data_IF_542730020517
#
_entry.id   IF_542730020517
#
_cell.length_a   1.000
_cell.length_b   1.000
_cell.length_c   1.000
_cell.angle_alpha   90.00
_cell.angle_beta   90.00
_cell.angle_gamma   90.00
#
_symmetry.space_group_name_H-M   'P 1'
#
loop_
_entity.id
_entity.type
_entity.pdbx_description
1 polymer ?
#
# COMPACT_ATOMS: atom_id res chain seq x y z
N UNK A 1 30.50 75.48 13.09
CA UNK A 1 29.42 74.77 13.30
C UNK A 1 28.83 73.66 11.75
N UNK A 2 29.75 72.29 11.88
CA UNK A 2 29.49 71.68 11.23
C UNK A 2 28.26 70.81 11.45
N UNK A 3 27.23 70.54 10.83
CA UNK A 3 26.09 69.45 11.41
C UNK A 3 26.56 67.81 10.37
N UNK A 4 26.46 66.96 11.28
CA UNK A 4 26.91 65.63 10.26
C UNK A 4 25.66 64.94 10.65
N UNK A 5 25.16 64.64 9.00
CA UNK A 5 24.22 63.85 9.01
C UNK A 5 24.19 62.14 8.95
N UNK A 6 23.79 61.60 9.78
CA UNK A 6 23.70 59.86 10.05
C UNK A 6 22.39 59.61 9.11
N UNK A 7 23.01 59.17 7.77
CA UNK A 7 21.89 58.46 6.76
C UNK A 7 21.76 57.09 7.77
N UNK A 8 20.84 56.59 8.38
CA UNK A 8 20.19 55.21 8.53
C UNK A 8 19.94 54.25 7.59
N UNK A 9 21.08 53.60 7.11
CA UNK A 9 20.63 52.34 6.25
C UNK A 9 20.06 51.40 7.44
N UNK A 10 18.45 51.44 6.78
CA UNK A 10 17.59 50.10 7.71
C UNK A 10 17.91 48.60 6.22
N UNK A 11 18.79 47.81 6.31
CA UNK A 11 18.93 46.43 5.31
C UNK A 11 17.19 46.05 5.84
N UNK A 12 16.47 45.48 4.68
CA UNK A 12 15.52 45.22 4.93
C UNK A 12 16.25 43.69 4.65
N UNK A 13 16.38 42.83 5.27
CA UNK A 13 16.40 41.35 5.17
C UNK A 13 15.39 40.77 4.75
N UNK A 14 14.90 39.93 3.62
CA UNK A 14 14.30 39.22 2.99
C UNK A 14 14.27 38.39 4.18
N UNK A 15 13.25 38.12 4.75
CA UNK A 15 12.32 36.70 5.79
C UNK A 15 11.45 35.88 4.69
N UNK A 16 12.47 34.97 3.95
CA UNK A 16 12.22 34.08 3.26
C UNK A 16 11.47 32.56 4.20
N UNK A 17 10.16 33.25 4.10
CA UNK A 17 9.38 32.22 4.74
C UNK A 17 9.21 31.10 3.83
N UNK A 18 10.40 30.15 4.50
CA UNK A 18 9.64 28.19 4.49
C UNK A 18 8.57 28.35 4.72
N UNK A 19 7.46 28.35 3.21
CA UNK A 19 6.65 27.49 3.03
C UNK A 19 6.52 26.08 4.04
N UNK A 20 6.35 25.84 4.97
CA UNK A 20 6.31 23.85 5.35
C UNK A 20 5.59 23.71 4.28
N UNK A 21 5.87 22.87 3.96
CA UNK A 21 5.54 22.28 2.70
C UNK A 21 4.25 21.34 3.42
N UNK A 22 2.91 21.63 3.27
CA UNK A 22 1.59 21.02 3.69
C UNK A 22 1.83 19.24 3.72
N UNK A 23 2.27 18.50 4.73
CA UNK A 23 2.01 17.31 4.63
C UNK A 23 0.69 16.84 3.68
N UNK A 24 0.78 16.16 2.81
CA UNK A 24 -0.03 15.23 2.22
C UNK A 24 -0.97 14.30 3.14
N UNK A 25 -2.31 15.02 3.50
CA UNK A 25 -3.34 13.74 4.51
C UNK A 25 -4.45 13.48 3.29
N UNK A 26 -4.47 12.46 3.28
CA UNK A 26 -5.91 12.13 2.64
C UNK A 26 -6.90 11.30 3.40
N UNK A 27 -7.99 11.48 3.66
CA UNK A 27 -8.78 10.55 4.64
C UNK A 27 -10.48 11.06 3.51
N UNK A 28 -11.39 9.94 3.42
CA UNK A 28 -12.37 10.05 2.39
C UNK A 28 -13.52 9.62 3.62
N UNK A 29 -14.42 10.55 3.61
CA UNK A 29 -15.52 10.86 4.50
C UNK A 29 -16.54 10.10 4.38
N UNK A 30 -16.58 9.72 2.97
CA UNK A 30 -18.00 9.58 2.10
C UNK A 30 -18.76 8.09 2.91
N UNK A 31 -18.60 7.20 3.18
CA UNK A 31 -18.77 6.69 3.90
C UNK A 31 -19.28 6.37 5.16
N UNK A 32 -18.56 6.67 6.10
CA UNK A 32 -19.27 6.86 7.96
C UNK A 32 -18.49 8.59 8.33
N UNK A 33 -18.57 9.17 7.47
CA UNK A 33 -18.58 10.39 7.72
C UNK A 33 -17.32 10.99 8.47
N UNK A 34 -16.27 10.13 8.89
CA UNK A 34 -15.12 10.69 9.55
C UNK A 34 -13.77 10.29 8.19
N UNK A 35 -12.93 10.97 8.31
CA UNK A 35 -11.76 9.99 7.69
C UNK A 35 -11.33 8.58 7.95
N UNK A 36 -12.07 8.15 6.84
CA UNK A 36 -11.33 6.36 6.76
C UNK A 36 -10.71 6.21 5.28
N UNK A 37 -9.42 5.98 5.22
CA UNK A 37 -8.87 5.56 3.92
C UNK A 37 -7.55 4.51 3.96
N UNK A 38 -6.98 3.17 4.00
CA UNK A 38 -6.84 2.63 4.20
C UNK A 38 -6.01 1.39 3.27
N UNK A 39 -5.32 1.14 3.10
CA UNK A 39 -4.43 0.02 2.16
C UNK A 39 -4.20 0.61 0.84
N UNK A 40 -3.44 1.61 0.85
CA UNK A 40 -3.12 3.16 -0.26
C UNK A 40 -2.37 1.82 -1.70
N UNK A 41 -2.77 2.60 -2.61
CA UNK A 41 -1.92 1.78 -3.76
C UNK A 41 -1.88 2.81 -5.05
N UNK A 42 -0.84 3.12 -5.54
CA UNK A 42 -0.99 4.80 -6.73
C UNK A 42 -0.33 4.14 -7.80
N UNK A 43 -0.97 4.90 -9.00
CA UNK A 43 -0.26 4.17 -10.28
C UNK A 43 0.03 5.56 -11.05
N UNK A 44 0.31 6.07 -11.65
CA UNK A 44 0.21 6.78 -13.27
C UNK A 44 -0.37 6.27 -14.32
N UNK A 45 -1.49 6.90 -14.57
CA UNK A 45 -2.60 6.48 -15.75
C UNK A 45 -2.62 7.57 -16.69
N UNK A 46 -2.44 7.26 -17.60
CA UNK A 46 -2.45 8.61 -19.20
C UNK A 46 -2.15 10.09 -18.33
N UNK A 47 -0.83 10.31 -17.59
CA UNK A 47 -0.39 11.54 -17.09
C UNK A 47 -1.59 12.30 -15.92
N UNK A 48 -1.97 11.57 -15.35
CA UNK A 48 -3.24 11.24 -14.07
C UNK A 48 -2.66 10.40 -13.09
N UNK A 49 -2.32 10.56 -12.05
CA UNK A 49 -2.33 9.96 -10.83
C UNK A 49 -3.92 9.18 -10.04
N UNK A 50 -3.68 8.19 -9.88
CA UNK A 50 -4.59 7.41 -9.41
C UNK A 50 -4.27 6.72 -8.13
N UNK A 51 -5.10 6.81 -7.01
CA UNK A 51 -5.06 6.11 -5.91
C UNK A 51 -6.19 5.14 -5.80
N UNK A 52 -5.59 4.14 -5.35
CA UNK A 52 -7.01 2.92 -5.04
C UNK A 52 -6.78 2.56 -3.15
N UNK A 53 -8.21 2.78 -2.87
CA UNK A 53 -7.57 2.62 -1.14
C UNK A 53 -8.60 2.09 -0.45
N UNK A 54 -8.52 0.90 0.60
CA UNK A 54 -9.90 0.57 1.12
C UNK A 54 -10.92 1.82 1.49
N UNK A 55 -12.42 1.20 1.84
CA UNK A 55 -13.35 2.09 2.23
C UNK A 55 -14.04 1.00 2.65
N UNK A 56 -14.45 1.41 4.26
CA UNK A 56 -15.24 0.87 4.84
C UNK A 56 -17.33 0.62 4.03
N UNK A 57 -17.35 -0.20 4.97
CA UNK A 57 -19.22 -0.67 4.62
C UNK A 57 -19.64 1.10 5.09
N UNK A 58 -20.74 1.20 3.83
CA UNK A 58 -21.56 2.48 4.25
C UNK A 58 -22.15 2.59 5.63
N UNK A 59 -21.84 3.62 6.46
CA UNK A 59 -22.61 3.85 7.61
C UNK A 59 -22.32 2.31 8.80
N UNK A 60 -21.14 1.86 8.19
CA UNK A 60 -20.96 0.41 9.35
C UNK A 60 -21.94 -0.60 9.23
N UNK A 61 -22.71 -0.35 7.76
CA UNK A 61 -23.71 -1.63 6.89
C UNK A 61 -23.55 -3.17 7.80
N UNK A 62 -24.35 -3.83 8.18
CA UNK A 62 -23.97 -5.24 8.17
C UNK A 62 -24.12 -5.97 7.05
N UNK A 63 -24.64 -5.11 6.35
CA UNK A 63 -25.05 -6.14 4.67
C UNK A 63 -23.99 -5.88 4.04
N UNK A 64 -23.96 -4.75 3.77
CA UNK A 64 -22.87 -4.22 2.47
C UNK A 64 -21.56 -3.93 3.39
N UNK A 65 -20.59 -4.96 2.30
CA UNK A 65 -18.92 -5.07 2.73
C UNK A 65 -18.20 -3.98 2.64
N UNK A 66 -17.39 -3.99 2.67
CA UNK A 66 -15.82 -3.02 2.29
C UNK A 66 -15.36 -2.82 0.83
N UNK A 67 -14.78 -1.83 0.55
CA UNK A 67 -15.00 -1.81 -0.97
C UNK A 67 -13.64 -1.10 -1.23
N UNK A 68 -13.25 -0.47 -2.67
CA UNK A 68 -12.20 0.34 -2.58
C UNK A 68 -12.64 1.83 -3.22
N UNK A 69 -12.25 2.72 -3.05
CA UNK A 69 -12.29 4.26 -2.89
C UNK A 69 -11.16 4.46 -4.33
N UNK A 70 -11.69 5.54 -4.84
CA UNK A 70 -10.44 5.72 -6.03
C UNK A 70 -11.04 7.34 -5.93
N UNK A 71 -9.18 7.94 -6.25
CA UNK A 71 -9.02 9.03 -5.85
C UNK A 71 -8.20 9.27 -6.78
N UNK A 72 -8.13 11.20 -7.63
CA UNK A 72 -7.10 11.07 -8.17
C UNK A 72 -6.35 12.33 -8.19
N UNK A 73 -5.08 12.96 -8.60
CA UNK A 73 -4.39 13.67 -8.26
C UNK A 73 -3.66 13.88 -9.82
N UNK A 74 -2.87 15.54 -9.97
CA UNK A 74 -1.64 15.69 -10.57
C UNK A 74 -0.64 16.18 -10.13
N UNK A 75 -0.51 15.77 -8.56
CA UNK A 75 0.61 16.57 -7.93
C UNK A 75 1.09 15.39 -6.56
N UNK A 76 0.77 14.84 -6.59
CA UNK A 76 0.61 13.67 -5.57
C UNK A 76 0.48 14.18 -3.85
N UNK A 77 -0.08 15.43 -4.38
CA UNK A 77 -0.28 16.03 -2.70
C UNK A 77 -1.80 16.22 -2.42
N UNK A 78 -2.63 16.89 -3.33
CA UNK A 78 -3.72 17.24 -3.14
C UNK A 78 -4.57 15.92 -3.89
N UNK A 79 -5.53 15.63 -3.72
CA UNK A 79 -6.00 14.39 -3.94
C UNK A 79 -7.75 15.01 -4.14
N UNK A 80 -8.31 14.30 -4.94
CA UNK A 80 -9.73 14.41 -5.07
C UNK A 80 -10.13 13.06 -5.31
N UNK A 81 -11.93 12.64 -4.57
CA UNK A 81 -12.13 11.39 -4.97
C UNK A 81 -13.15 11.28 -5.82
N UNK A 82 -12.89 10.45 -6.44
CA UNK A 82 -13.61 10.39 -8.02
C UNK A 82 -14.59 9.57 -8.11
N UNK A 83 -14.41 8.31 -7.57
CA UNK A 83 -15.13 7.32 -7.15
C UNK A 83 -14.98 6.19 -6.33
N UNK A 84 -15.95 5.05 -6.63
CA UNK A 84 -15.43 3.82 -6.13
C UNK A 84 -15.90 2.47 -6.32
N UNK A 85 -15.56 1.38 -5.84
CA UNK A 85 -15.16 0.13 -6.68
C UNK A 85 -15.58 -0.73 -5.48
N UNK A 86 -16.88 -1.61 -5.69
CA UNK A 86 -17.93 -2.05 -5.13
C UNK A 86 -18.00 -3.68 -5.59
N UNK A 87 -18.26 -4.85 -4.83
CA UNK A 87 -18.24 -6.29 -5.22
C UNK A 87 -19.84 -6.73 -6.23
N UNK A 88 -20.81 -5.30 -6.02
CA UNK A 88 -21.81 -5.24 -7.18
C UNK A 88 -21.25 -4.54 -8.49
N UNK A 89 -20.41 -3.12 -8.16
CA UNK A 89 -19.98 -2.38 -9.47
C UNK A 89 -19.23 -3.43 -10.25
N UNK A 90 -18.18 -4.09 -9.83
CA UNK A 90 -17.56 -5.27 -10.90
C UNK A 90 -18.15 -6.17 -11.50
N UNK A 91 -19.49 -6.37 -10.57
CA UNK A 91 -19.83 -8.01 -11.28
C UNK A 91 -19.82 -8.76 -10.60
N UNK A 92 -19.71 -8.92 -9.35
CA UNK A 92 -19.64 -10.49 -8.31
C UNK A 92 -20.35 -9.51 -7.00
N UNK A 93 -21.68 -9.54 -7.30
CA UNK A 93 -22.41 -9.26 -5.44
C UNK A 93 -22.91 -9.71 -4.68
N UNK A 94 -21.90 -11.60 -5.36
CA UNK A 94 -22.09 -12.41 -4.04
C UNK A 94 -21.17 -12.49 -3.45
N UNK A 95 -19.81 -11.46 -3.59
CA UNK A 95 -18.70 -11.56 -2.88
C UNK A 95 -19.57 -10.94 -1.60
N UNK A 96 -19.17 -11.06 -0.27
CA UNK A 96 -19.39 -10.17 0.77
C UNK A 96 -18.40 -8.83 1.20
N UNK A 97 -17.17 -8.47 0.40
CA UNK A 97 -16.40 -7.21 0.49
C UNK A 97 -15.18 -7.49 -0.45
N UNK A 98 -14.94 -6.54 -0.73
CA UNK A 98 -13.47 -6.33 -1.33
C UNK A 98 -12.48 -5.29 -0.47
N UNK A 99 -11.37 -5.00 -0.43
CA UNK A 99 -10.62 -4.21 -0.25
C UNK A 99 -8.97 -4.63 -0.47
N UNK A 100 -8.00 -4.03 0.23
CA UNK A 100 -6.65 -3.96 -0.39
C UNK A 100 -6.54 -4.35 -1.89
N UNK A 101 -6.28 -2.99 -2.17
CA UNK A 101 -6.05 -3.24 -4.29
C UNK A 101 -4.99 -2.75 -4.04
N UNK A 102 -3.85 -3.83 -5.30
CA UNK A 102 -3.16 -3.05 -5.90
C UNK A 102 -3.35 -2.82 -7.56
N UNK A 103 -2.28 -1.86 -7.88
CA UNK A 103 -3.13 -1.45 -9.43
C UNK A 103 -1.95 -1.44 -10.18
N UNK A 104 -1.68 -1.96 -11.55
CA UNK A 104 -0.89 -2.71 -12.47
C UNK A 104 -1.07 -1.90 -13.62
N UNK A 105 -0.66 -0.72 -14.45
CA UNK A 105 -0.97 -0.49 -16.20
C UNK A 105 -0.69 -1.10 -16.37
N UNK A 106 -1.44 -1.88 -17.53
CA UNK A 106 -0.89 -2.46 -18.77
C UNK A 106 -1.41 -2.52 -19.91
N UNK A 107 -0.96 -2.61 -21.26
CA UNK A 107 -1.01 -2.38 -22.27
C UNK A 107 -2.47 -1.33 -22.80
N UNK A 108 -1.79 -0.53 -21.70
CA UNK A 108 -3.31 0.97 -21.79
C UNK A 108 -4.46 0.33 -20.98
N UNK A 109 -4.31 -0.05 -20.00
CA UNK A 109 -5.26 -0.34 -19.27
C UNK A 109 -4.73 -0.63 -17.69
N UNK A 110 -6.02 -0.43 -16.49
CA UNK A 110 -5.80 -0.56 -15.20
C UNK A 110 -6.27 -2.11 -15.02
N UNK A 111 -5.22 -3.13 -14.56
CA UNK A 111 -5.52 -3.95 -13.51
C UNK A 111 -5.55 -3.92 -11.89
N UNK A 112 -6.49 -4.18 -11.65
CA UNK A 112 -6.67 -4.16 -10.36
C UNK A 112 -6.82 -5.46 -9.86
N UNK A 113 -5.66 -5.86 -8.59
CA UNK A 113 -6.02 -7.05 -8.24
C UNK A 113 -6.28 -6.69 -6.51
N UNK A 114 -7.34 -7.76 -5.92
CA UNK A 114 -7.65 -7.29 -4.82
C UNK A 114 -7.98 -8.33 -4.24
N UNK A 115 -8.34 -8.80 -2.87
CA UNK A 115 -8.99 -9.65 -1.96
C UNK A 115 -10.39 -9.39 -1.63
N UNK A 116 -11.31 -10.69 -1.77
CA UNK A 116 -12.03 -10.86 -1.43
C UNK A 116 -12.35 -10.57 -0.11
N UNK A 117 -12.83 -9.83 1.11
CA UNK A 117 -13.06 -10.32 2.21
C UNK A 117 -14.39 -10.54 2.64
N UNK A 118 -14.26 -10.81 3.80
CA UNK A 118 -15.15 -11.44 4.98
C UNK A 118 -15.69 -13.28 5.16
N UNK A 119 -14.69 -13.93 4.21
CA UNK A 119 -15.17 -15.17 4.10
C UNK A 119 -13.82 -16.21 5.01
N UNK A 120 -13.31 -15.21 5.96
CA UNK A 120 -11.99 -16.28 6.55
C UNK A 120 -11.02 -16.74 5.82
N UNK A 121 -10.77 -17.94 6.40
CA UNK A 121 -10.05 -18.84 5.85
C UNK A 121 -10.02 -18.76 3.83
N UNK A 122 -11.17 -18.73 3.33
CA UNK A 122 -11.44 -18.42 2.21
C UNK A 122 -11.56 -17.03 1.76
N UNK A 123 -10.55 -16.11 2.06
CA UNK A 123 -10.71 -15.00 1.46
C UNK A 123 -9.17 -15.42 0.55
N UNK A 124 -9.29 -14.35 -0.91
CA UNK A 124 -8.65 -14.79 -1.85
C UNK A 124 -8.85 -13.91 -2.82
N UNK A 125 -7.35 -13.75 -3.64
CA UNK A 125 -7.20 -12.66 -4.78
C UNK A 125 -7.77 -12.63 -5.43
N UNK A 126 -8.48 -11.57 -6.01
CA UNK A 126 -9.08 -11.21 -7.54
C UNK A 126 -8.50 -10.71 -7.97
N UNK A 127 -9.37 -10.35 -9.60
CA UNK A 127 -8.64 -9.76 -10.57
C UNK A 127 -9.81 -8.84 -11.25
N UNK A 128 -9.99 -7.18 -11.74
CA UNK A 128 -10.92 -6.73 -12.42
C UNK A 128 -9.95 -5.85 -13.53
N UNK A 129 -10.20 -5.54 -14.46
CA UNK A 129 -9.59 -4.14 -15.54
C UNK A 129 -10.86 -3.32 -15.96
N UNK A 130 -9.96 -2.32 -16.13
CA UNK A 130 -10.92 -1.02 -16.76
C UNK A 130 -9.75 -0.82 -17.67
N UNK A 131 -10.33 0.58 -18.55
CA UNK A 131 -9.90 1.09 -19.22
C UNK A 131 -9.93 2.79 -19.17
N UNK A 132 -10.50 2.93 -18.00
CA UNK A 132 -10.52 4.87 -17.29
C UNK A 132 -9.92 4.67 -16.33
N UNK A 133 -9.70 3.75 -15.39
CA UNK A 133 -9.20 3.90 -13.97
C UNK A 133 -10.25 3.87 -13.21
N UNK A 134 -11.54 4.16 -13.27
CA UNK A 134 -12.76 4.27 -12.43
C UNK A 134 -13.97 2.63 -12.56
N UNK A 135 -13.84 2.88 -13.43
CA UNK A 135 -14.95 1.71 -13.94
C UNK A 135 -14.16 0.27 -14.02
N UNK A 136 -14.07 -0.27 -13.33
CA UNK A 136 -13.76 -2.20 -13.43
C UNK A 136 -14.90 -3.37 -13.44
N UNK A 137 -14.36 -4.12 -14.66
CA UNK A 137 -14.93 -5.26 -14.87
C UNK A 137 -13.91 -6.76 -14.39
N UNK A 138 -14.90 -7.20 -13.51
CA UNK A 138 -14.50 -8.70 -12.77
C UNK A 138 -13.78 -9.46 -13.99
N UNK A 139 -13.02 -10.09 -13.67
CA UNK A 139 -12.25 -11.42 -14.40
C UNK A 139 -13.38 -12.48 -13.86
N UNK A 140 -13.83 -13.38 -14.84
CA UNK A 140 -14.95 -14.37 -15.17
C UNK A 140 -14.26 -15.61 -13.81
N UNK A 141 -13.24 -15.67 -14.09
CA UNK A 141 -12.37 -16.73 -13.15
C UNK A 141 -11.69 -16.18 -11.92
N UNK A 142 -12.64 -15.30 -11.26
CA UNK A 142 -12.57 -14.85 -9.80
C UNK A 142 -12.77 -16.51 -9.40
N UNK A 143 -12.02 -16.50 -8.16
CA UNK A 143 -10.91 -15.50 -7.67
C UNK A 143 -10.31 -16.60 -8.11
N UNK A 144 -8.92 -15.22 -8.75
CA UNK A 144 -7.48 -16.05 -9.73
C UNK A 144 -6.81 -16.36 -8.86
N UNK A 145 -6.33 -16.47 -7.67
CA UNK A 145 -5.71 -16.92 -6.45
C UNK A 145 -6.12 -17.42 -5.45
N UNK A 146 -5.38 -18.39 -5.04
CA UNK A 146 -5.30 -18.78 -3.36
C UNK A 146 -4.53 -19.62 -3.05
N UNK A 147 -3.56 -19.84 -2.30
CA UNK A 147 -3.23 -21.26 -1.87
C UNK A 147 -3.12 -22.29 -1.75
N UNK A 148 -2.71 -23.38 -1.65
CA UNK A 148 -3.35 -24.75 -1.43
C UNK A 148 -3.05 -25.02 0.51
N UNK A 149 -3.94 -25.64 0.79
CA UNK A 149 -3.68 -25.43 2.40
C UNK A 149 -1.99 -26.37 2.67
N UNK A 150 -0.97 -25.80 3.33
CA UNK A 150 -0.38 -26.31 3.53
C UNK A 150 0.54 -26.51 4.80
N UNK A 151 1.55 -27.10 5.37
CA UNK A 151 2.22 -27.22 7.02
C UNK A 151 2.17 -25.47 7.03
N UNK A 152 2.41 -24.46 6.48
CA UNK A 152 2.61 -22.79 6.67
C UNK A 152 1.25 -21.85 6.15
N UNK A 153 0.46 -22.75 5.91
CA UNK A 153 -0.58 -21.77 5.28
C UNK A 153 -1.90 -22.40 5.48
N UNK A 154 -2.95 -21.93 6.34
CA UNK A 154 -4.89 -21.96 5.95
C UNK A 154 -5.39 -22.00 4.45
N UNK A 155 -4.60 -22.07 3.25
CA UNK A 155 -4.88 -21.45 2.03
C UNK A 155 -5.59 -20.24 2.08
N UNK A 156 -5.78 -19.40 2.81
CA UNK A 156 -6.22 -18.07 2.71
C UNK A 156 -5.03 -16.93 1.98
N UNK A 157 -5.25 -16.11 0.97
CA UNK A 157 -4.49 -14.68 0.53
C UNK A 157 -5.64 -13.63 0.43
N UNK A 158 -4.45 -12.29 0.58
CA UNK A 158 -5.05 -10.97 1.03
C UNK A 158 -4.03 -10.14 0.63
N UNK A 159 -4.02 -8.74 0.66
CA UNK A 159 -2.56 -8.04 0.61
C UNK A 159 -2.26 -8.05 -0.52
N UNK A 160 -2.67 -8.33 -1.66
CA UNK A 160 -1.82 -8.59 -3.08
C UNK A 160 -1.00 -7.35 -3.47
N UNK A 161 0.35 -7.94 -3.74
CA UNK A 161 0.87 -6.85 -4.49
C UNK A 161 1.54 -7.85 -5.72
N UNK A 162 1.58 -7.14 -7.03
CA UNK A 162 1.61 -7.98 -8.11
C UNK A 162 3.00 -7.02 -8.74
N UNK A 163 3.49 -7.83 -9.17
CA UNK A 163 4.31 -7.05 -10.30
C UNK A 163 5.50 -7.67 -11.34
N UNK A 164 6.48 -7.49 -11.98
CA UNK A 164 6.90 -8.04 -13.06
C UNK A 164 8.17 -7.74 -13.19
N UNK A 165 9.02 -9.26 -12.88
CA UNK A 165 10.93 -9.29 -12.58
C UNK A 165 10.92 -10.24 -13.64
N UNK A 166 12.37 -10.09 -14.27
CA UNK A 166 12.96 -10.57 -15.09
C UNK A 166 11.75 -11.78 -16.39
N UNK A 167 10.72 -10.90 -17.13
CA UNK A 167 10.23 -11.77 -17.51
C UNK A 167 8.92 -12.67 -16.61
N UNK A 168 9.01 -12.44 -15.31
CA UNK A 168 7.64 -13.30 -15.10
C UNK A 168 7.04 -11.91 -13.77
N UNK A 169 5.35 -12.52 -13.70
CA UNK A 169 4.91 -11.92 -12.53
C UNK A 169 4.98 -12.27 -11.27
N UNK A 170 4.91 -11.73 -10.35
CA UNK A 170 5.00 -12.19 -8.84
C UNK A 170 3.78 -11.51 -8.64
N UNK A 171 3.19 -12.65 -7.76
CA UNK A 171 2.55 -12.20 -6.55
C UNK A 171 2.44 -12.69 -5.62
N UNK A 172 2.96 -11.47 -4.59
CA UNK A 172 3.02 -11.37 -2.95
C UNK A 172 1.52 -11.69 -2.48
N UNK A 173 1.28 -11.83 -1.40
CA UNK A 173 -0.09 -12.52 -0.76
C UNK A 173 0.38 -12.60 1.13
N UNK A 174 -0.39 -12.15 1.62
CA UNK A 174 -0.14 -12.31 3.00
C UNK A 174 -1.40 -13.59 3.46
N UNK A 175 -0.94 -14.59 4.00
CA UNK A 175 -1.65 -15.87 4.74
C UNK A 175 -1.63 -15.85 6.05
N UNK A 176 -2.30 -16.74 6.40
CA UNK A 176 -2.34 -17.06 8.25
C UNK A 176 -1.59 -18.48 8.05
N UNK A 177 -1.35 -18.86 9.10
CA UNK A 177 -0.33 -20.34 9.70
C UNK A 177 -1.99 -21.09 9.78
N UNK A 178 -1.67 -22.31 9.77
CA UNK A 178 -2.72 -23.62 9.86
C UNK A 178 -3.35 -22.98 11.07
N UNK A 179 -3.10 -22.49 12.21
CA UNK A 179 -3.70 -22.24 13.12
C UNK A 179 -4.56 -21.50 13.02
N UNK A 180 -4.19 -20.29 12.07
CA UNK A 180 -4.97 -19.15 11.88
C UNK A 180 -4.54 -17.74 12.48
N UNK A 181 -3.59 -17.98 13.51
CA UNK A 181 -2.84 -16.75 14.57
C UNK A 181 -1.67 -16.37 14.16
N UNK A 182 -0.23 -16.67 13.38
CA UNK A 182 0.19 -15.31 12.59
C UNK A 182 -0.22 -15.69 11.30
N UNK A 183 0.55 -14.41 10.54
CA UNK A 183 -0.04 -13.63 9.40
C UNK A 183 1.51 -13.27 8.84
N UNK A 184 1.69 -14.26 7.69
CA UNK A 184 2.79 -14.45 7.11
C UNK A 184 2.55 -14.23 5.66
N UNK A 185 4.11 -13.43 4.78
CA UNK A 185 3.94 -13.71 3.19
C UNK A 185 4.30 -14.76 2.53
N UNK A 186 3.60 -15.50 1.74
CA UNK A 186 3.93 -15.96 -0.02
C UNK A 186 4.29 -15.51 -0.91
N UNK A 187 4.43 -16.00 -2.30
CA UNK A 187 4.53 -15.74 -2.77
C UNK A 187 3.81 -16.57 -3.90
N UNK A 188 3.38 -16.31 -5.26
CA UNK A 188 3.36 -17.14 -6.50
C UNK A 188 3.43 -16.11 -7.76
N UNK A 189 3.88 -17.48 -8.63
CA UNK A 189 4.41 -16.90 -9.72
C UNK A 189 3.40 -16.76 -11.30
N UNK A 190 3.78 -16.04 -11.85
CA UNK A 190 3.24 -16.31 -13.58
C UNK A 190 3.72 -15.81 -14.31
N UNK A 191 3.73 -17.07 -15.88
CA UNK A 191 4.46 -16.30 -16.96
C UNK A 191 4.30 -14.38 -17.37
N UNK A 192 4.92 -14.24 -17.99
CA UNK A 192 5.63 -12.76 -18.52
C UNK A 192 4.79 -13.05 -19.78
N UNK A 193 3.27 -13.49 -19.91
CA UNK A 193 2.57 -13.41 -21.09
C UNK A 193 1.08 -13.90 -20.41
N UNK A 194 0.74 -13.72 -18.90
CA UNK A 194 -0.29 -14.76 -18.36
C UNK A 194 -1.00 -13.25 -18.60
N UNK A 195 -2.92 -13.79 -18.52
CA UNK A 195 -3.71 -13.25 -18.87
C UNK A 195 -4.86 -12.91 -16.87
N UNK A 196 -3.47 -13.08 -15.92
CA UNK A 196 -3.96 -13.06 -15.12
C UNK A 196 -5.03 -13.74 -14.03
N UNK A 197 -5.61 -14.95 -15.32
CA UNK A 197 -6.79 -15.61 -14.76
C UNK A 197 -6.15 -16.90 -13.57
N UNK A 198 -7.58 -17.81 -13.13
CA UNK A 198 -7.30 -18.71 -12.74
C UNK A 198 -6.42 -19.65 -13.06
N UNK A 199 -5.37 -20.34 -12.50
CA UNK A 199 -4.60 -21.15 -13.04
C UNK A 199 -3.20 -20.61 -13.57
N UNK A 200 -2.90 -19.60 -13.82
CA UNK A 200 -2.27 -18.95 -14.86
C UNK A 200 -0.81 -18.66 -13.17
N UNK A 201 -1.14 -18.89 -12.20
CA UNK A 201 -0.61 -18.71 -10.67
C UNK A 201 -0.10 -19.93 -10.54
N UNK A 202 1.14 -20.10 -9.58
CA UNK A 202 1.57 -21.00 -9.30
C UNK A 202 2.45 -20.74 -7.83
N UNK A 203 2.25 -21.58 -7.28
CA UNK A 203 2.66 -20.93 -5.49
C UNK A 203 4.47 -21.69 -5.94
N UNK A 204 5.23 -20.00 -5.43
CA UNK A 204 6.51 -20.54 -5.36
C UNK A 204 7.69 -20.36 -4.31
N UNK A 205 6.97 -21.04 -3.38
CA UNK A 205 7.24 -21.06 -1.74
C UNK A 205 6.40 -22.48 -1.48
N UNK A 206 7.34 -23.06 -0.23
CA UNK A 206 7.36 -24.10 0.26
C UNK A 206 6.67 -23.77 2.02
N UNK A 207 7.47 -22.77 2.15
CA UNK A 207 7.37 -22.29 3.85
C UNK A 207 7.22 -20.40 3.16
N UNK A 208 6.93 -19.73 4.73
CA UNK A 208 6.55 -18.17 4.21
C UNK A 208 8.11 -17.58 3.70
N UNK A 209 8.05 -16.84 2.52
CA UNK A 209 9.28 -16.09 2.58
C UNK A 209 9.29 -14.83 3.44
N UNK A 210 8.78 -13.93 4.35
CA UNK A 210 8.81 -13.47 5.66
C UNK A 210 7.69 -14.26 6.60
N UNK A 211 8.22 -14.24 7.78
CA UNK A 211 7.45 -14.78 8.93
C UNK A 211 7.61 -13.69 9.93
N UNK A 212 7.18 -12.84 11.04
CA UNK A 212 6.98 -12.44 11.92
C UNK A 212 8.56 -13.00 12.88
N UNK A 213 9.54 -12.09 13.08
CA UNK A 213 10.86 -12.47 13.86
C UNK A 213 11.16 -11.44 15.13
N UNK A 214 11.01 -10.29 15.09
CA UNK A 214 10.88 -9.09 15.70
C UNK A 214 9.88 -8.68 16.67
N UNK A 215 10.17 -8.31 17.73
CA UNK A 215 9.14 -7.65 18.76
C UNK A 215 7.73 -7.00 17.91
N UNK A 216 8.32 -6.27 17.42
CA UNK A 216 7.49 -5.06 16.67
C UNK A 216 7.00 -5.93 15.26
N UNK A 217 6.86 -6.86 14.84
CA UNK A 217 6.44 -7.21 14.21
C UNK A 217 5.24 -8.05 14.61
N UNK A 218 5.09 -8.28 15.68
CA UNK A 218 3.90 -9.42 16.74
C UNK A 218 4.29 -10.27 15.93
N UNK A 219 2.66 -10.70 15.55
CA UNK A 219 2.41 -11.86 14.85
C UNK A 219 1.85 -11.71 13.30
N UNK A 220 1.81 -10.70 12.47
CA UNK A 220 2.06 -10.26 11.77
C UNK A 220 2.66 -9.85 10.93
N UNK A 221 3.07 -10.50 9.49
CA UNK A 221 3.48 -9.19 8.49
C UNK A 221 2.47 -9.70 7.40
N UNK A 222 2.41 -8.53 6.54
CA UNK A 222 1.11 -8.45 5.62
C UNK A 222 1.82 -7.33 4.76
N UNK A 223 0.85 -6.80 4.07
CA UNK A 223 1.18 -5.26 2.59
C UNK A 223 2.54 -4.82 1.99
N UNK A 224 2.65 -5.93 1.55
CA UNK A 224 3.78 -5.88 0.68
C UNK A 224 3.75 -5.13 -0.56
N UNK A 225 4.86 -4.36 -0.54
CA UNK A 225 4.98 -3.68 -1.68
C UNK A 225 6.76 -3.40 -2.37
N UNK A 226 6.68 -3.67 -3.27
CA UNK A 226 8.00 -3.95 -4.18
C UNK A 226 8.47 -2.49 -5.40
N UNK A 227 9.23 -2.32 -4.38
CA UNK A 227 10.39 -1.36 -5.61
C UNK A 227 11.29 -2.01 -6.19
N UNK A 228 12.52 -1.09 -7.20
CA UNK A 228 13.43 -1.85 -8.07
C UNK A 228 14.44 -1.04 -8.05
N UNK A 229 15.93 -0.93 -7.22
CA UNK A 229 16.68 -0.49 -7.05
C UNK A 229 17.78 -1.45 -7.68
N UNK A 230 18.55 -0.74 -9.13
CA UNK A 230 19.57 -1.81 -9.88
C UNK A 230 19.07 -3.21 -10.09
N UNK A 231 19.83 -4.39 -9.89
CA UNK A 231 19.17 -5.34 -9.79
C UNK A 231 18.51 -6.08 -8.80
N UNK A 232 18.49 -5.35 -7.94
CA UNK A 232 17.94 -6.13 -6.59
C UNK A 232 16.18 -5.12 -6.30
N UNK A 233 15.66 -6.19 -5.60
CA UNK A 233 13.81 -6.06 -5.35
C UNK A 233 14.17 -5.31 -3.85
N UNK A 234 13.27 -4.61 -3.62
CA UNK A 234 13.05 -4.42 -2.38
C UNK A 234 11.29 -4.42 -1.62
N UNK A 235 11.07 -5.21 -0.98
CA UNK A 235 9.73 -5.12 -0.16
C UNK A 235 9.52 -4.48 0.66
N UNK A 236 8.73 -3.65 0.84
CA UNK A 236 8.50 -2.46 2.00
C UNK A 236 7.16 -3.03 2.51
N UNK A 237 7.16 -3.30 4.23
CA UNK A 237 5.89 -4.48 4.34
C UNK A 237 5.28 -4.24 5.79
N UNK A 238 4.45 -4.45 6.12
CA UNK A 238 3.53 -4.13 7.45
C UNK A 238 4.16 -5.22 8.56
N UNK A 239 4.46 -4.91 9.68
CA UNK A 239 4.81 -5.65 10.60
C UNK A 239 4.09 -5.48 11.94
N UNK A 240 3.24 -6.20 12.75
CA UNK A 240 1.79 -6.23 13.63
C UNK A 240 0.69 -6.16 12.92
N UNK A 241 -0.73 -6.34 13.47
CA UNK A 241 -2.00 -6.35 13.10
C UNK A 241 -2.39 -5.04 13.38
N UNK A 242 -3.18 -4.49 12.80
CA UNK A 242 -3.64 -2.54 12.48
C UNK A 242 -3.93 -2.54 14.33
N UNK A 243 -3.08 -1.44 14.72
CA UNK A 243 -3.14 -0.70 16.04
C UNK A 243 -2.61 -1.92 17.02
N UNK A 244 -1.78 -2.32 16.51
CA UNK A 244 -0.89 -3.33 17.84
C UNK A 244 0.23 -3.25 18.07
N UNK A 245 1.29 -1.91 17.92
CA UNK A 245 0.92 -0.74 16.83
C UNK A 245 1.22 -1.32 15.34
N UNK A 246 0.97 -1.22 14.17
CA UNK A 246 1.40 -1.42 12.77
C UNK A 246 2.72 -0.99 12.53
N UNK A 247 3.94 -1.00 12.46
CA UNK A 247 4.66 -0.12 11.68
C UNK A 247 5.53 -0.68 10.23
N UNK A 248 6.23 -0.40 9.32
CA UNK A 248 7.17 -0.41 8.56
C UNK A 248 8.47 -1.15 8.71
N UNK A 249 8.91 -2.27 7.81
CA UNK A 249 9.68 -2.67 7.89
C UNK A 249 10.43 -2.92 6.43
N UNK A 250 12.00 -3.21 5.99
CA UNK A 250 12.44 -3.23 4.48
C UNK A 250 12.97 -4.78 4.45
N UNK A 251 12.95 -5.26 3.84
CA UNK A 251 13.42 -6.41 3.11
C UNK A 251 14.26 -6.52 2.04
N UNK A 252 15.05 -7.39 1.06
CA UNK A 252 15.72 -7.05 -0.36
C UNK A 252 15.94 -8.67 -0.44
N UNK A 253 15.82 -8.92 -2.06
CA UNK A 253 15.96 -10.12 -2.77
C UNK A 253 16.48 -9.64 -4.02
N UNK A 254 17.20 -10.57 -4.42
CA UNK A 254 17.52 -10.71 -6.07
C UNK A 254 17.04 -11.66 -7.00
N UNK A 255 16.20 -12.76 -6.56
CA UNK A 255 15.31 -13.55 -6.78
C UNK A 255 13.70 -13.40 -7.08
N UNK A 256 13.02 -12.49 -6.19
CA UNK A 256 11.78 -12.43 -5.63
C UNK A 256 10.88 -13.45 -4.37
N UNK A 257 12.04 -14.68 -4.14
CA UNK A 257 11.84 -15.42 -3.59
C UNK A 257 11.86 -15.51 -2.21
N UNK A 258 13.67 -15.72 -2.09
CA UNK A 258 14.29 -15.56 -0.84
C UNK A 258 15.02 -14.05 -0.44
N UNK A 259 13.79 -13.57 0.95
CA UNK A 259 14.33 -12.39 0.99
C UNK A 259 15.42 -11.93 2.42
N UNK A 260 15.69 -10.94 2.76
CA UNK A 260 16.13 -10.91 3.92
C UNK A 260 16.17 -9.49 4.28
N UNK A 261 15.72 -9.31 5.37
CA UNK A 261 15.39 -8.01 6.39
C UNK A 261 16.64 -6.98 6.20
N UNK A 262 16.54 -5.47 6.09
CA UNK A 262 17.49 -4.34 6.28
C UNK A 262 17.96 -4.42 7.40
N UNK A 263 17.26 -4.37 8.67
CA UNK A 263 17.27 -3.91 9.91
C UNK A 263 16.75 -4.65 11.02
N UNK A 264 17.04 -4.77 11.95
CA UNK A 264 15.79 -5.97 13.71
C UNK A 264 14.96 -4.63 13.26
N UNK A 265 15.23 -3.50 12.93
CA UNK A 265 14.27 -2.23 13.40
C UNK A 265 13.65 -1.76 12.23
N UNK A 266 11.61 -1.25 12.75
CA UNK A 266 11.26 -1.14 11.70
C UNK A 266 12.04 0.22 11.02
N UNK A 267 11.94 -0.06 9.56
CA UNK A 267 12.36 1.42 8.86
C UNK A 267 11.17 2.88 9.26
N UNK A 268 9.92 2.94 9.05
CA UNK A 268 8.78 3.71 9.17
C UNK A 268 8.34 3.26 10.97
N UNK A 269 9.02 4.10 11.58
CA UNK A 269 8.10 3.94 13.11
C UNK A 269 6.80 4.92 13.40
N UNK A 270 6.60 4.32 14.31
CA UNK A 270 4.97 4.66 14.55
C UNK A 270 5.99 6.41 15.27
N UNK A 271 4.55 7.54 15.14
CA UNK A 271 4.83 8.55 15.77
C UNK A 271 4.96 8.53 17.09
N UNK A 272 5.27 9.57 18.13
CA UNK A 272 5.33 10.01 19.49
C UNK A 272 4.20 10.18 20.04
N UNK A 273 3.59 9.68 20.99
CA UNK A 273 2.31 10.40 21.57
C UNK A 273 1.76 11.73 21.27
N UNK A 274 0.74 12.04 20.69
CA UNK A 274 0.06 13.73 19.96
C UNK A 274 0.42 13.29 18.75
N UNK A 275 1.10 13.00 18.14
CA UNK A 275 1.39 13.14 16.56
C UNK A 275 0.20 11.84 15.53
N UNK A 276 0.13 12.33 14.75
CA UNK A 276 -0.94 12.02 14.14
C UNK A 276 -1.27 10.14 13.63
N UNK A 277 0.15 9.80 13.46
CA UNK A 277 0.45 8.74 13.20
C UNK A 277 0.85 7.57 14.60
N UNK A 278 1.03 8.06 15.86
CA UNK A 278 0.86 7.34 16.91
C UNK A 278 0.64 6.19 16.92
N UNK A 279 -0.48 5.46 16.67
CA UNK A 279 -1.46 4.30 17.13
C UNK A 279 -1.09 3.66 16.18
N UNK A 280 -0.60 3.86 14.27
CA UNK A 280 -0.11 3.23 12.92
C UNK A 280 0.51 3.68 12.47
N UNK A 281 1.45 3.32 11.57
CA UNK A 281 1.67 3.75 10.37
C UNK A 281 2.47 2.45 9.54
N UNK A 282 1.27 1.83 8.71
CA UNK A 282 1.18 0.46 7.90
C UNK A 282 0.77 0.47 6.77
N UNK A 283 0.58 -0.73 6.03
CA UNK A 283 0.14 -1.14 4.88
C UNK A 283 1.05 -0.43 4.15
N UNK A 284 2.46 -0.23 3.50
CA UNK A 284 3.21 0.39 2.51
C UNK A 284 2.90 0.62 1.14
N UNK A 285 3.15 1.60 0.51
CA UNK A 285 2.87 1.66 -1.18
C UNK A 285 3.99 2.29 -1.36
N UNK A 286 5.15 1.74 -2.54
CA UNK A 286 5.47 2.50 -3.04
C UNK A 286 5.97 2.56 -4.54
N UNK A 287 5.33 3.56 -4.63
CA UNK A 287 5.82 4.85 -5.84
C UNK A 287 6.37 5.78 -7.18
N UNK A 288 6.60 4.81 -7.93
CA UNK A 288 8.03 5.35 -8.18
C UNK A 288 7.61 6.05 -9.79
N UNK A 289 7.94 7.56 -9.31
CA UNK A 289 7.23 8.99 -10.19
C UNK A 289 8.16 8.56 -11.84
N UNK A 290 7.53 8.80 -12.84
CA UNK A 290 8.48 8.85 -14.38
C UNK A 290 9.74 9.88 -14.40
N UNK A 291 9.75 10.72 -13.09
CA UNK A 291 10.99 11.82 -12.89
C UNK A 291 12.03 10.40 -11.75
N UNK A 292 11.97 9.57 -12.04
CA UNK A 292 12.93 8.74 -11.05
C UNK A 292 12.50 8.94 -9.40
N UNK A 293 11.89 9.49 -8.57
CA UNK A 293 11.67 10.14 -7.34
C UNK A 293 10.66 8.61 -6.71
N UNK A 294 11.23 8.55 -5.73
CA UNK A 294 10.03 7.20 -5.08
C UNK A 294 9.38 7.60 -3.91
N UNK A 295 8.35 7.75 -3.90
CA UNK A 295 7.50 7.51 -2.68
C UNK A 295 6.72 7.03 -1.82
N UNK A 296 6.83 6.40 -0.45
CA UNK A 296 6.60 6.01 0.59
C UNK A 296 4.92 6.25 0.75
N UNK A 297 4.12 6.10 0.00
CA UNK A 297 2.65 5.96 1.15
C UNK A 297 2.45 4.99 1.55
N UNK A 298 1.42 5.57 2.96
CA UNK A 298 1.35 4.32 3.83
C UNK A 298 0.01 5.11 4.85
N UNK A 299 -0.76 4.27 5.65
CA UNK A 299 -1.84 4.62 6.36
C UNK A 299 -1.13 4.87 7.61
N UNK A 300 -1.72 5.48 8.62
CA UNK A 300 -1.50 5.85 9.92
C UNK A 300 -3.27 6.46 10.92
N UNK A 301 -3.14 6.22 12.20
CA UNK A 301 -4.28 7.04 12.85
C UNK A 301 -3.44 7.36 14.26
N UNK A 302 -3.95 7.75 15.22
CA UNK A 302 -3.27 8.47 16.75
C UNK A 302 -4.82 7.84 17.59
N UNK A 303 -5.73 7.27 16.91
CA UNK A 303 -7.08 7.39 18.07
C UNK A 303 -7.51 6.02 17.80
N UNK A 304 -6.19 4.93 17.71
CA UNK A 304 -6.57 3.54 17.35
C UNK A 304 -7.60 2.83 16.56
N UNK A 305 -7.42 3.33 15.66
CA UNK A 305 -8.29 3.16 14.26
C UNK A 305 -9.74 3.99 14.20
N UNK A 306 -10.41 5.14 14.74
CA UNK A 306 -11.52 5.56 15.02
C UNK A 306 -11.62 6.50 13.53
N UNK A 307 -10.24 7.12 13.17
CA UNK A 307 -10.03 7.80 11.74
C UNK A 307 -9.12 6.92 10.95
N UNK A 308 -8.91 7.02 10.11
CA UNK A 308 -7.52 6.80 8.88
C UNK A 308 -7.26 7.46 8.54
N UNK A 309 -5.98 7.73 7.99
CA UNK A 309 -5.54 8.69 6.72
C UNK A 309 -4.60 8.00 6.43
N UNK A 310 -4.55 8.55 4.92
CA UNK A 310 -3.06 8.00 3.97
C UNK A 310 -2.39 9.43 3.55
N UNK A 311 -1.01 9.20 4.01
CA UNK A 311 0.36 10.15 3.44
C UNK A 311 1.09 9.16 2.57
N UNK A 312 1.75 10.72 2.23
CA UNK A 312 3.08 9.90 1.81
C UNK A 312 4.34 10.74 1.87
N UNK A 313 5.52 10.34 2.11
CA UNK A 313 7.33 10.65 2.48
C UNK A 313 8.27 10.24 1.05
N UNK A 314 8.74 11.12 0.73
CA UNK A 314 9.84 10.82 -0.58
C UNK A 314 10.85 9.50 0.42
N UNK A 315 11.35 8.87 -0.37
CA UNK A 315 12.60 7.69 -0.19
C UNK A 315 13.61 7.80 -1.01
N UNK A 316 14.96 8.25 0.10
CA UNK A 316 15.95 8.65 -0.86
C UNK A 316 16.56 7.17 -0.57
N UNK A 317 17.79 7.07 -1.52
CA UNK A 317 18.74 6.01 -1.59
C UNK A 317 20.26 6.28 -1.06
N UNK A 318 20.97 5.37 -0.38
CA UNK A 318 22.43 5.86 -0.17
C UNK A 318 22.98 4.72 0.12
N UNK A 319 24.18 3.91 -0.95
CA UNK A 319 24.55 2.53 -0.71
C UNK A 319 23.76 1.63 -0.96
N UNK A 320 22.82 1.64 -1.83
CA UNK A 320 21.51 0.60 -1.62
C UNK A 320 20.47 0.54 -0.67
N UNK A 321 20.56 1.02 0.43
CA UNK A 321 19.89 1.23 1.66
C UNK A 321 18.58 2.32 1.66
N UNK A 322 17.55 2.32 1.39
CA UNK A 322 16.42 3.68 1.30
C UNK A 322 16.84 4.07 2.71
N UNK A 323 16.23 5.55 2.64
CA UNK A 323 16.08 6.26 3.98
C UNK A 323 15.02 7.63 3.85
N UNK A 324 14.23 7.83 4.59
CA UNK A 324 12.78 8.91 4.52
C UNK A 324 13.50 10.13 4.91
N UNK A 325 13.22 11.33 3.36
CA UNK A 325 13.77 12.62 3.43
C UNK A 325 13.66 13.66 4.73
N UNK A 326 12.27 12.40 5.04
CA UNK A 326 12.45 13.39 6.29
C UNK A 326 12.99 13.02 7.68
N UNK A 327 14.05 12.74 7.69
CA UNK A 327 14.99 12.52 8.57
C UNK A 327 16.30 12.67 8.61
N UNK A 328 16.69 13.44 7.27
CA UNK A 328 17.31 14.53 7.37
C UNK A 328 17.53 15.66 8.49
#
# INVERSE_FOLDING_TARGET
MKRALFLLVSVLLPFMLWAQQERMMFGDTSRVGVPYSKDPHVINFNGTYYMYYSIPPKNWSKTEGWGVGVATSTDLVNWNRVGEITTASVGNPDMKGMCAPCALVLEGKVHLFYQSYGSGKRDAICHAVSSDGVRFVADRSNPIYRPEEADWTCGRAIDAEVTKYKGRYFLYFATRDPAYKIQQQGVAVAKGDTDFSAGSWTTACDKPILAPVYDWEGLCIEGASICYKGKKMYMFYAGSYNNAPQQIGVAVSRDGIHWKRLSAEPFKRNGKPGEWNSSESGHPHLFTDVDGRTYLFYQGNNDKGKTWYITQEEVLWKHGKPYLKSEQ
#
